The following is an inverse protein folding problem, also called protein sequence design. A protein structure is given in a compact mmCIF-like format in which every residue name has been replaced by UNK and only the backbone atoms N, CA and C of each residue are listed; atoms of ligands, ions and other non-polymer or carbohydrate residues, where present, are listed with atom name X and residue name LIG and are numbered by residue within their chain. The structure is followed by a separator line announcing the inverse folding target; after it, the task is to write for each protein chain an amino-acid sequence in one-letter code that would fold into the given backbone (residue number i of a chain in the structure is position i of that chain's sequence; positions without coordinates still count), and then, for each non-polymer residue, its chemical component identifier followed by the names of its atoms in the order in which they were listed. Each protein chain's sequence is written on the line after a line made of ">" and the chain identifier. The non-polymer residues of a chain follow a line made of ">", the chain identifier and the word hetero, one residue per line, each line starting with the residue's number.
data_IF_653278463512
#
_entry.id   IF_653278463512
#
_cell.length_a   1.000
_cell.length_b   1.000
_cell.length_c   1.000
_cell.angle_alpha   90.00
_cell.angle_beta   90.00
_cell.angle_gamma   90.00
#
_symmetry.space_group_name_H-M   'P 1'
#
loop_
_entity.id
_entity.type
_entity.pdbx_description
1 polymer ?
#
# COMPACT_ATOMS: atom_id res chain seq x y z
N UNK A 1 -24.03 56.82 14.22
CA UNK A 1 -23.34 56.32 15.02
C UNK A 1 -21.60 55.62 14.88
N UNK A 2 -20.99 55.69 15.43
CA UNK A 2 -19.24 55.39 15.38
C UNK A 2 -19.22 55.13 16.86
N UNK A 3 -18.82 53.63 16.82
CA UNK A 3 -18.32 52.80 17.94
C UNK A 3 -16.76 52.46 17.45
N UNK A 4 -16.12 53.01 18.44
CA UNK A 4 -14.62 53.14 19.13
C UNK A 4 -14.18 51.57 19.10
N UNK A 5 -12.81 51.63 18.52
CA UNK A 5 -11.44 50.79 19.08
C UNK A 5 -11.46 50.16 20.50
N UNK A 6 -10.96 49.31 20.73
CA UNK A 6 -10.28 48.96 21.91
C UNK A 6 -9.80 47.21 21.92
N UNK A 7 -8.92 46.96 21.52
CA UNK A 7 -7.99 45.46 21.89
C UNK A 7 -6.87 46.05 22.80
N UNK A 8 -5.97 45.19 23.36
CA UNK A 8 -5.33 45.55 24.69
C UNK A 8 -3.79 45.37 24.54
N UNK A 9 -3.02 46.13 25.48
CA UNK A 9 -1.77 46.42 25.74
C UNK A 9 -0.97 44.81 26.22
N UNK A 10 -0.11 45.01 25.59
CA UNK A 10 0.89 43.69 25.77
C UNK A 10 1.52 44.80 27.26
N UNK A 11 1.61 43.90 28.27
CA UNK A 11 2.56 43.74 29.23
C UNK A 11 2.73 42.10 30.22
N UNK A 12 4.08 41.62 30.43
CA UNK A 12 4.40 40.90 31.21
C UNK A 12 5.87 40.65 31.53
N UNK A 13 6.43 41.69 31.98
CA UNK A 13 7.40 41.07 33.15
C UNK A 13 7.51 39.53 34.04
N UNK A 14 8.31 39.44 34.15
CA UNK A 14 8.26 38.94 35.51
C UNK A 14 9.95 38.13 35.12
N UNK A 15 10.89 38.86 35.68
CA UNK A 15 11.49 38.80 37.16
C UNK A 15 12.82 37.98 37.43
N UNK A 16 13.87 38.94 37.78
CA UNK A 16 15.09 37.85 38.18
C UNK A 16 15.44 38.12 39.46
N UNK A 17 15.24 36.99 40.11
CA UNK A 17 15.64 36.46 41.38
C UNK A 17 16.98 35.92 41.19
N UNK A 18 18.20 36.24 42.22
CA UNK A 18 19.16 35.89 42.66
C UNK A 18 18.63 34.78 43.73
N UNK A 19 20.06 33.81 44.02
CA UNK A 19 20.30 33.24 45.25
C UNK A 19 21.61 32.42 45.05
N UNK A 20 22.16 31.79 45.90
CA UNK A 20 23.82 31.87 45.69
C UNK A 20 24.15 30.57 46.09
N UNK A 21 25.18 30.07 45.75
CA UNK A 21 26.55 29.07 45.63
C UNK A 21 26.30 27.98 46.73
N UNK A 22 26.28 27.04 46.42
CA UNK A 22 27.00 25.80 47.61
C UNK A 22 27.47 24.51 46.35
N UNK A 23 28.37 24.18 47.09
CA UNK A 23 29.74 23.27 46.62
C UNK A 23 29.46 21.96 45.81
N UNK A 24 29.38 21.54 44.87
CA UNK A 24 29.22 20.09 44.61
C UNK A 24 29.50 19.04 45.48
N UNK A 25 28.66 18.13 46.03
CA UNK A 25 29.04 16.77 46.44
C UNK A 25 29.69 16.26 45.41
N UNK A 26 31.01 15.23 46.55
CA UNK A 26 31.42 14.81 46.20
C UNK A 26 31.34 13.42 44.76
N UNK A 27 31.61 12.66 43.98
CA UNK A 27 31.58 12.07 43.25
C UNK A 27 31.83 11.11 43.95
N UNK A 28 31.25 9.79 43.54
CA UNK A 28 31.10 8.43 44.17
C UNK A 28 31.60 7.25 43.01
N UNK A 29 32.42 6.79 44.07
CA UNK A 29 33.44 5.63 42.68
C UNK A 29 32.59 4.60 42.01
N UNK A 30 32.75 4.36 41.08
CA UNK A 30 32.20 3.26 39.74
C UNK A 30 32.09 2.03 40.73
N UNK A 31 31.36 0.74 40.41
CA UNK A 31 31.69 0.20 40.13
C UNK A 31 30.70 -1.13 39.36
N UNK A 32 31.26 -2.45 38.47
CA UNK A 32 31.74 -2.54 37.71
C UNK A 32 31.47 -2.97 36.60
N UNK A 33 32.43 -3.19 35.80
CA UNK A 33 32.26 -4.17 34.61
C UNK A 33 31.12 -5.05 34.81
N UNK A 34 29.82 -5.07 34.15
CA UNK A 34 28.92 -5.78 33.85
C UNK A 34 29.26 -6.20 32.49
N UNK A 35 29.18 -7.39 31.62
CA UNK A 35 29.06 -7.70 30.16
C UNK A 35 28.13 -6.87 29.79
N UNK A 36 28.50 -5.94 29.38
CA UNK A 36 27.55 -5.14 28.08
C UNK A 36 26.66 -6.52 27.12
N UNK A 37 26.15 -7.09 27.69
CA UNK A 37 25.19 -8.14 26.29
C UNK A 37 25.28 -6.89 25.14
N UNK A 38 25.79 -6.18 24.31
CA UNK A 38 25.77 -5.91 23.07
C UNK A 38 25.22 -7.04 22.32
N UNK A 39 24.11 -7.00 22.36
CA UNK A 39 23.14 -7.94 21.05
C UNK A 39 21.98 -8.97 21.23
N UNK A 40 20.92 -8.68 20.15
CA UNK A 40 19.98 -9.54 20.04
C UNK A 40 19.05 -9.96 21.45
N UNK A 41 18.04 -9.89 21.29
CA UNK A 41 16.60 -10.19 19.97
C UNK A 41 15.43 -9.59 20.37
N UNK A 42 14.94 -8.39 19.52
CA UNK A 42 13.67 -8.64 19.99
C UNK A 42 13.07 -9.08 18.67
N UNK A 43 12.78 -10.43 19.33
CA UNK A 43 11.51 -11.25 17.95
C UNK A 43 10.34 -10.43 17.37
N UNK A 44 9.54 -9.79 18.12
CA UNK A 44 8.55 -8.78 17.49
C UNK A 44 8.61 -7.59 16.67
N UNK A 45 10.05 -7.24 16.44
CA UNK A 45 10.14 -5.96 15.55
C UNK A 45 10.10 -6.03 14.01
N UNK A 46 10.88 -7.03 13.66
CA UNK A 46 11.15 -7.43 12.23
C UNK A 46 9.59 -8.24 11.62
N UNK A 47 9.21 -8.88 12.48
CA UNK A 47 7.95 -9.16 11.91
C UNK A 47 6.53 -7.96 11.53
N UNK A 48 6.78 -7.30 12.88
CA UNK A 48 5.85 -6.18 12.13
C UNK A 48 6.36 -5.24 10.83
N UNK A 49 7.24 -4.90 10.70
CA UNK A 49 7.96 -4.31 9.28
C UNK A 49 7.66 -5.29 8.25
N UNK A 50 7.20 -6.36 8.63
CA UNK A 50 7.16 -7.54 7.47
C UNK A 50 6.43 -7.40 6.71
N UNK A 51 5.00 -7.44 7.72
CA UNK A 51 4.02 -7.25 8.06
C UNK A 51 3.25 -5.92 6.84
N UNK A 52 3.73 -5.24 7.51
CA UNK A 52 3.52 -4.00 7.27
C UNK A 52 3.60 -3.50 5.93
N UNK A 53 4.95 -4.47 5.02
CA UNK A 53 5.39 -4.43 4.10
C UNK A 53 4.92 -5.52 3.06
N UNK A 54 4.02 -6.39 3.36
CA UNK A 54 3.15 -7.02 2.87
C UNK A 54 1.62 -6.96 2.72
N UNK A 55 1.22 -5.77 3.97
CA UNK A 55 0.00 -5.32 3.67
C UNK A 55 -0.34 -4.37 2.56
N UNK A 56 0.92 -3.34 2.62
CA UNK A 56 1.02 -2.59 1.65
C UNK A 56 1.33 -2.98 -0.10
N UNK A 57 2.35 -4.25 -0.09
CA UNK A 57 1.80 -5.04 -1.39
C UNK A 57 0.69 -5.46 -1.65
N UNK A 58 -0.03 -5.96 -1.21
CA UNK A 58 -1.91 -6.38 -1.12
C UNK A 58 -2.69 -4.86 -1.31
N UNK A 59 -2.29 -4.01 -0.45
CA UNK A 59 -3.30 -2.48 -0.55
C UNK A 59 -2.84 -2.08 -2.42
N UNK A 60 -1.36 -1.87 -2.91
CA UNK A 60 -1.18 -1.81 -4.30
C UNK A 60 -1.76 -2.50 -5.20
N UNK A 61 -2.01 -4.07 -4.91
CA UNK A 61 -2.27 -4.42 -6.05
C UNK A 61 -3.66 -4.68 -6.15
N UNK A 62 -4.60 -3.94 -5.20
CA UNK A 62 -6.00 -4.24 -4.86
C UNK A 62 -6.48 -2.62 -5.44
N UNK A 63 -4.97 -1.47 -5.50
CA UNK A 63 -5.58 -0.41 -6.16
C UNK A 63 -5.32 -0.31 -7.69
N UNK A 64 -4.76 -1.22 -7.92
CA UNK A 64 -4.18 -1.83 -9.65
C UNK A 64 -5.50 -2.42 -10.20
N UNK A 65 -6.29 -3.37 -9.10
CA UNK A 65 -7.53 -4.42 -9.49
C UNK A 65 -8.98 -3.10 -9.63
N UNK A 66 -9.18 -2.37 -8.88
CA UNK A 66 -10.06 -0.97 -9.44
C UNK A 66 -9.92 -0.14 -10.26
N UNK A 67 -8.91 0.03 -10.41
CA UNK A 67 -7.91 0.75 -11.88
C UNK A 67 -8.42 0.13 -13.37
N UNK A 68 -8.22 -0.88 -13.15
CA UNK A 68 -8.43 -1.69 -14.16
C UNK A 68 -10.05 -2.06 -14.17
N UNK A 69 -10.74 -2.16 -13.48
CA UNK A 69 -12.46 -2.36 -13.07
C UNK A 69 -12.69 -1.05 -13.72
N UNK A 70 -12.34 0.17 -13.56
CA UNK A 70 -12.46 1.42 -13.74
C UNK A 70 -12.48 1.49 -15.18
N UNK A 71 -11.14 0.53 -15.60
CA UNK A 71 -10.77 1.18 -17.00
C UNK A 71 -11.71 0.34 -17.85
N UNK A 72 -12.23 -0.76 -17.88
CA UNK A 72 -13.24 -1.76 -18.09
C UNK A 72 -15.01 -1.03 -18.25
N UNK A 73 -15.06 -0.82 -16.95
CA UNK A 73 -16.26 0.20 -17.17
C UNK A 73 -16.49 1.40 -18.68
N UNK A 74 -15.23 2.18 -18.77
CA UNK A 74 -15.18 3.19 -19.14
C UNK A 74 -15.35 2.65 -20.57
N UNK A 75 -14.45 1.36 -20.85
CA UNK A 75 -14.95 0.58 -22.05
C UNK A 75 -16.05 0.33 -22.13
N UNK A 76 -16.75 0.16 -21.71
CA UNK A 76 -17.92 -0.79 -22.01
C UNK A 76 -19.14 0.86 -21.48
N UNK A 77 -19.06 1.60 -21.25
CA UNK A 77 -19.19 2.54 -21.56
C UNK A 77 -19.47 3.35 -22.55
N UNK A 78 -18.09 3.55 -23.18
CA UNK A 78 -17.30 3.59 -24.62
C UNK A 78 -18.15 2.95 -25.48
N UNK A 79 -18.63 1.68 -25.49
CA UNK A 79 -19.32 0.74 -26.47
C UNK A 79 -20.73 1.04 -26.43
N UNK A 80 -21.31 1.35 -25.28
CA UNK A 80 -22.48 1.46 -25.38
C UNK A 80 -22.63 3.11 -25.97
N UNK A 81 -21.98 4.02 -25.65
CA UNK A 81 -22.24 5.80 -26.36
C UNK A 81 -21.63 5.97 -27.94
N UNK A 82 -21.03 4.56 -28.53
CA UNK A 82 -21.07 4.44 -29.90
C UNK A 82 -21.87 4.13 -30.88
N UNK A 83 -22.74 4.08 -30.37
CA UNK A 83 -23.99 3.63 -31.43
C UNK A 83 -24.93 4.71 -31.89
N UNK A 84 -24.59 5.80 -31.19
CA UNK A 84 -25.53 7.09 -32.28
C UNK A 84 -24.22 8.22 -32.34
N UNK A 85 -23.62 7.62 -33.18
CA UNK A 85 -22.82 8.41 -34.35
C UNK A 85 -22.91 7.56 -35.36
N UNK A 86 -23.32 8.49 -36.29
CA UNK A 86 -23.86 7.60 -38.08
C UNK A 86 -22.34 6.88 -38.92
N UNK A 87 -23.37 5.90 -39.18
CA UNK A 87 -22.32 5.05 -40.65
C UNK A 87 -21.29 5.29 -40.67
N UNK A 88 -20.18 5.14 -40.16
CA UNK A 88 -18.65 4.71 -40.37
C UNK A 88 -17.54 4.74 -39.33
N UNK A 89 -18.13 4.41 -37.93
CA UNK A 89 -17.48 3.81 -36.87
C UNK A 89 -16.73 2.04 -37.36
N UNK A 90 -15.90 2.12 -37.63
CA UNK A 90 -14.80 0.56 -37.26
C UNK A 90 -14.93 0.02 -35.80
N UNK A 91 -15.74 -0.60 -36.07
CA UNK A 91 -16.37 -1.32 -34.43
C UNK A 91 -14.48 -2.17 -33.83
N UNK A 92 -13.65 -2.69 -34.28
CA UNK A 92 -12.64 -3.37 -34.39
C UNK A 92 -11.47 -3.11 -33.43
N UNK A 93 -11.47 -1.36 -33.52
CA UNK A 93 -10.77 -0.77 -32.02
C UNK A 93 -11.12 -0.59 -30.88
N UNK A 94 -13.04 -0.77 -30.72
CA UNK A 94 -13.48 -0.89 -29.50
C UNK A 94 -13.76 -2.24 -28.77
N UNK A 95 -14.01 -3.12 -29.58
CA UNK A 95 -13.36 -4.91 -29.21
C UNK A 95 -12.28 -4.52 -28.98
N UNK A 96 -11.55 -4.27 -29.35
CA UNK A 96 -9.83 -4.51 -28.96
C UNK A 96 -9.67 -3.81 -27.90
N UNK A 97 -10.25 -2.71 -27.41
CA UNK A 97 -10.31 -2.03 -26.51
C UNK A 97 -10.97 -2.34 -24.84
N UNK A 98 -12.12 -3.19 -25.31
CA UNK A 98 -12.83 -3.90 -24.36
C UNK A 98 -12.08 -4.96 -23.94
N UNK A 99 -11.41 -6.12 -24.68
CA UNK A 99 -10.53 -7.09 -24.61
C UNK A 99 -9.23 -6.82 -23.98
N UNK A 100 -8.97 -5.65 -24.21
CA UNK A 100 -7.84 -5.59 -23.63
C UNK A 100 -7.79 -5.00 -22.05
N UNK A 101 -8.75 -4.36 -21.88
CA UNK A 101 -9.05 -4.08 -20.16
C UNK A 101 -9.60 -4.96 -18.95
N UNK A 102 -10.34 -6.03 -20.22
CA UNK A 102 -10.80 -7.22 -19.56
C UNK A 102 -9.69 -8.68 -19.32
N UNK A 103 -8.84 -8.54 -20.06
CA UNK A 103 -7.25 -9.11 -19.73
C UNK A 103 -6.49 -8.35 -18.48
N UNK A 104 -6.73 -6.94 -18.85
CA UNK A 104 -6.11 -6.17 -17.78
C UNK A 104 -6.71 -6.44 -15.99
N UNK A 105 -7.72 -6.73 -16.21
CA UNK A 105 -8.74 -7.01 -14.89
C UNK A 105 -8.37 -8.06 -14.37
N UNK A 106 -8.45 -8.96 -15.11
CA UNK A 106 -8.23 -10.51 -14.87
C UNK A 106 -6.73 -10.75 -14.14
N UNK A 107 -5.50 -9.94 -15.13
CA UNK A 107 -4.27 -10.14 -14.67
C UNK A 107 -3.64 -9.24 -13.22
N UNK A 108 -4.72 -8.20 -13.32
CA UNK A 108 -4.68 -7.27 -11.66
C UNK A 108 -5.25 -8.41 -10.69
N UNK A 109 -6.36 -8.93 -10.87
CA UNK A 109 -6.99 -9.78 -9.66
C UNK A 109 -5.98 -11.08 -9.62
N UNK A 110 -5.80 -11.74 -10.47
CA UNK A 110 -4.20 -12.84 -10.18
C UNK A 110 -3.32 -12.27 -9.22
N UNK A 111 -2.85 -10.77 -9.65
CA UNK A 111 -1.76 -10.71 -8.60
C UNK A 111 -2.01 -10.39 -7.44
N UNK A 112 -3.62 -9.57 -7.36
CA UNK A 112 -3.95 -9.39 -6.19
C UNK A 112 -4.24 -10.95 -5.29
N UNK A 113 -4.36 -11.65 -5.59
CA UNK A 113 -5.02 -13.58 -5.42
C UNK A 113 -3.40 -13.59 -4.72
N UNK A 114 -2.55 -13.54 -5.58
CA UNK A 114 -1.34 -14.01 -5.12
C UNK A 114 -0.35 -13.28 -4.18
N UNK A 115 -0.60 -11.82 -4.15
CA UNK A 115 -0.42 -11.08 -2.98
C UNK A 115 -0.79 -11.47 -1.32
N UNK A 116 -2.31 -11.65 -1.24
CA UNK A 116 -2.88 -12.32 -0.58
C UNK A 116 -2.24 -13.04 -0.32
N UNK A 117 -2.60 -14.30 -1.00
CA UNK A 117 -1.95 -15.68 -0.45
C UNK A 117 -0.25 -15.56 0.22
N UNK A 118 0.57 -14.31 -0.69
CA UNK A 118 1.87 -14.38 0.04
C UNK A 118 1.59 -14.04 1.46
N UNK A 119 1.06 -13.13 1.40
CA UNK A 119 1.05 -11.92 2.84
C UNK A 119 0.32 -13.25 4.24
N UNK A 120 -0.90 -14.15 3.30
CA UNK A 120 -1.36 -15.27 4.34
C UNK A 120 -0.75 -16.19 4.90
N UNK A 121 -0.02 -16.64 3.56
CA UNK A 121 1.60 -17.39 4.24
C UNK A 121 2.50 -17.36 5.04
N UNK A 122 2.72 -15.86 5.13
CA UNK A 122 3.75 -15.21 6.11
C UNK A 122 3.11 -14.91 8.00
N UNK A 123 1.56 -14.91 7.85
CA UNK A 123 1.21 -15.21 8.81
C UNK A 123 0.29 -13.83 8.95
N UNK A 124 -0.10 -12.67 8.27
CA UNK A 124 -0.80 -11.75 8.04
C UNK A 124 -2.11 -12.11 8.39
N UNK A 125 -2.53 -11.47 9.75
CA UNK A 125 -4.06 -12.30 9.85
C UNK A 125 -5.16 -11.62 8.69
N UNK A 126 -6.67 -12.26 8.63
CA UNK A 126 -7.19 -12.36 7.51
C UNK A 126 -8.24 -11.42 7.82
N UNK A 127 -8.60 -10.89 8.76
CA UNK A 127 -9.06 -9.28 8.95
C UNK A 127 -8.15 -7.68 8.19
N UNK A 128 -6.67 -7.76 8.59
CA UNK A 128 -5.85 -7.33 8.23
C UNK A 128 -5.62 -7.01 6.62
N UNK A 129 -6.10 -8.29 5.92
CA UNK A 129 -6.08 -8.89 4.16
C UNK A 129 -7.19 -8.65 3.90
N UNK A 130 -8.53 -8.25 4.66
CA UNK A 130 -9.60 -7.89 4.06
C UNK A 130 -9.80 -5.94 4.17
N UNK A 131 -9.36 -6.00 5.54
CA UNK A 131 -8.95 -4.38 5.12
C UNK A 131 -8.08 -3.73 4.02
N UNK A 132 -6.66 -4.65 3.95
CA UNK A 132 -6.01 -3.66 2.80
C UNK A 132 -6.33 -4.21 1.60
N UNK A 133 -7.22 -5.19 1.08
CA UNK A 133 -8.35 -5.54 0.10
C UNK A 133 -8.95 -5.19 -0.58
N UNK A 134 -9.70 -4.47 0.27
CA UNK A 134 -11.76 -4.11 0.24
C UNK A 134 -12.40 -5.73 -0.15
N UNK A 135 -11.63 -6.83 0.19
CA UNK A 135 -12.66 -7.95 -0.09
C UNK A 135 -13.32 -8.30 1.23
N UNK A 136 -14.37 -9.37 0.93
CA UNK A 136 -14.96 -9.96 2.02
C UNK A 136 -14.19 -11.32 2.44
N UNK A 137 -14.38 -11.22 4.00
CA UNK A 137 -13.68 -12.52 4.17
C UNK A 137 -14.05 -14.16 3.81
N UNK A 138 -15.37 -13.99 3.33
CA UNK A 138 -15.34 -14.88 2.28
C UNK A 138 -15.01 -15.58 1.48
N UNK A 139 -14.57 -14.03 0.29
CA UNK A 139 -14.03 -14.35 -0.43
C UNK A 139 -12.45 -14.58 -0.33
N UNK A 140 -11.71 -13.96 0.23
CA UNK A 140 -10.41 -14.02 0.97
C UNK A 140 -10.21 -15.62 1.41
N UNK A 141 -11.31 -16.16 1.98
CA UNK A 141 -11.16 -17.52 2.11
C UNK A 141 -11.12 -18.40 1.06
N UNK A 142 -11.76 -18.18 0.23
CA UNK A 142 -12.06 -18.51 -1.12
C UNK A 142 -10.62 -18.83 -1.85
N UNK A 143 -10.23 -17.65 -2.06
CA UNK A 143 -8.42 -17.32 -2.75
C UNK A 143 -7.66 -17.84 -2.10
N UNK A 144 -8.06 -18.22 -0.98
CA UNK A 144 -6.56 -19.07 0.20
C UNK A 144 -7.02 -20.46 -0.09
N UNK A 145 -8.12 -21.20 -0.23
CA UNK A 145 -8.18 -22.22 -0.71
C UNK A 145 -7.95 -23.18 -1.85
N UNK A 146 -7.60 -22.00 -2.75
CA UNK A 146 -7.20 -22.05 -4.38
C UNK A 146 -5.70 -22.06 -4.41
N UNK A 147 -5.00 -23.23 -4.36
CA UNK A 147 -3.52 -23.34 -4.82
C UNK A 147 -2.94 -22.75 -5.92
N UNK A 148 -2.28 -21.54 -5.73
CA UNK A 148 -1.62 -20.67 -6.89
C UNK A 148 -1.64 -21.75 -8.18
N UNK A 149 -1.79 -21.71 -8.94
CA UNK A 149 -1.35 -22.35 -10.31
C UNK A 149 0.01 -21.28 -10.19
N UNK A 150 1.35 -22.28 -11.09
CA UNK A 150 2.37 -21.88 -10.97
C UNK A 150 2.39 -20.32 -11.61
N UNK A 151 3.31 -19.20 -11.38
CA UNK A 151 3.56 -17.89 -12.22
C UNK A 151 3.76 -18.01 -14.02
N UNK A 152 2.42 -18.29 -14.74
CA UNK A 152 2.72 -17.95 -15.76
C UNK A 152 4.19 -16.68 -16.17
N UNK A 153 5.22 -16.60 -16.63
CA UNK A 153 6.11 -16.14 -16.72
C UNK A 153 5.77 -15.23 -17.73
N UNK A 154 5.58 -13.68 -17.92
CA UNK A 154 5.39 -12.78 -18.62
C UNK A 154 6.33 -12.66 -19.72
N UNK A 155 7.50 -13.55 -19.62
CA UNK A 155 8.73 -13.39 -20.30
C UNK A 155 9.47 -14.15 -21.88
N UNK A 156 8.43 -14.73 -22.46
CA UNK A 156 8.94 -15.34 -23.66
C UNK A 156 7.51 -15.12 -24.96
N UNK A 157 7.42 -14.04 -25.42
CA UNK A 157 7.19 -13.57 -26.61
C UNK A 157 8.02 -14.32 -27.65
N UNK A 158 7.06 -15.39 -28.47
CA UNK A 158 7.20 -15.83 -29.68
C UNK A 158 7.57 -14.83 -30.52
N UNK A 159 9.13 -14.27 -30.52
CA UNK A 159 9.78 -13.21 -31.10
C UNK A 159 11.19 -14.17 -31.33
N UNK A 160 11.76 -15.20 -30.84
CA UNK A 160 12.94 -16.01 -30.81
C UNK A 160 13.08 -16.48 -32.75
N UNK A 161 13.13 -15.66 -33.41
CA UNK A 161 13.67 -16.67 -35.21
C UNK A 161 15.09 -16.33 -35.14
N UNK A 162 15.34 -17.33 -34.59
CA UNK A 162 16.93 -17.31 -35.06
C UNK A 162 16.90 -18.18 -35.95
N UNK A 163 16.82 -17.20 -37.46
CA UNK A 163 16.99 -18.40 -38.42
C UNK A 163 17.97 -17.45 -39.29
N UNK A 164 19.60 -18.33 -39.45
CA UNK A 164 20.90 -18.28 -39.52
C UNK A 164 20.32 -18.16 -41.23
N UNK A 165 21.18 -17.35 -42.29
CA UNK A 165 21.50 -17.75 -43.11
C UNK A 165 22.68 -16.10 -43.58
#
# INVERSE_FOLDING_TARGET
>A
MMSKALSPQSTRSADLVHVPLLPEPAVPPAPPEGPAGSGSDRPGGDLRFQHAGLLQRVLTAAGEAEAAEWALDQALEAVASGEEVGIGLDVAPLDGALESARWSLDRAVEVLHAEIRTAARHGVPLARLAEASGAETAELQSVLRHPADAPSDPGLGPGGLAAAV
#
